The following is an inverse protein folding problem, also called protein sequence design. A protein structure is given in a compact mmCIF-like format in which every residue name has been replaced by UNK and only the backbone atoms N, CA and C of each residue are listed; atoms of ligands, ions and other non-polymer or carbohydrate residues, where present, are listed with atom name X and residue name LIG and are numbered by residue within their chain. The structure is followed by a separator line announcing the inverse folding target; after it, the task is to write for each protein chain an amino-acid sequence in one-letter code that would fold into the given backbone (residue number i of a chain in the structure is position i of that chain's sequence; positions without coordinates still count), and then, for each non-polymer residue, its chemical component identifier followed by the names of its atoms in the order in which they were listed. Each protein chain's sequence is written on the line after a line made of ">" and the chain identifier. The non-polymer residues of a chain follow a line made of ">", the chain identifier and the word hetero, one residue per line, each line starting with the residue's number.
data_IF_916670439292
#
_entry.id   IF_916670439292
#
_cell.length_a   1.000
_cell.length_b   1.000
_cell.length_c   1.000
_cell.angle_alpha   90.00
_cell.angle_beta   90.00
_cell.angle_gamma   90.00
#
_symmetry.space_group_name_H-M   'P 1'
#
loop_
_entity.id
_entity.type
_entity.pdbx_description
1 polymer ?
#
# COMPACT_ATOMS: atom_id res chain seq x y z
N UNK A 1 -30.38 -2.79 7.79
CA UNK A 1 -30.61 -1.66 7.21
C UNK A 1 -28.93 -1.23 7.95
N UNK A 2 -28.93 -1.52 8.55
CA UNK A 2 -27.62 -0.48 9.50
C UNK A 2 -26.20 -1.38 8.84
N UNK A 3 -26.14 -1.89 8.55
CA UNK A 3 -24.88 -2.63 7.39
C UNK A 3 -24.13 -1.83 6.74
N UNK A 4 -25.28 -1.39 5.72
CA UNK A 4 -25.37 0.12 4.45
C UNK A 4 -24.76 1.07 5.47
N UNK A 5 -25.75 1.60 6.55
CA UNK A 5 -24.85 2.89 7.13
C UNK A 5 -23.50 2.88 7.58
N UNK A 6 -23.08 1.65 8.08
CA UNK A 6 -21.66 1.10 8.39
C UNK A 6 -20.88 1.85 7.31
N UNK A 7 -21.19 1.22 6.04
CA UNK A 7 -20.72 1.47 4.76
C UNK A 7 -20.55 2.41 4.53
N UNK A 8 -21.59 3.82 4.50
CA UNK A 8 -21.82 4.70 3.86
C UNK A 8 -20.55 5.42 5.04
N UNK A 9 -20.99 5.65 5.87
CA UNK A 9 -19.57 6.28 6.70
C UNK A 9 -18.42 5.42 6.81
N UNK A 10 -17.69 4.06 5.99
CA UNK A 10 -16.75 3.99 6.14
C UNK A 10 -16.12 4.72 5.03
N UNK A 11 -16.49 4.46 4.01
CA UNK A 11 -16.68 5.70 2.52
C UNK A 11 -16.77 7.39 2.71
N UNK A 12 -17.56 7.72 4.06
CA UNK A 12 -17.49 9.28 4.16
C UNK A 12 -15.32 9.46 5.06
N UNK A 13 -15.24 8.65 5.51
CA UNK A 13 -14.05 8.72 6.26
C UNK A 13 -13.10 8.50 5.29
N UNK A 14 -13.10 6.91 4.61
CA UNK A 14 -11.65 7.37 3.04
C UNK A 14 -11.59 8.35 2.15
N UNK A 15 -12.28 8.94 2.16
CA UNK A 15 -12.70 10.23 1.02
C UNK A 15 -12.07 11.84 2.05
N UNK A 16 -12.15 11.69 3.38
CA UNK A 16 -11.25 12.56 4.05
C UNK A 16 -9.90 13.04 3.52
N UNK A 17 -9.78 14.48 2.93
CA UNK A 17 -8.39 15.04 2.87
C UNK A 17 -6.91 14.34 3.53
N UNK A 18 -7.31 13.97 4.67
CA UNK A 18 -5.88 13.48 5.32
C UNK A 18 -6.06 12.39 5.12
N UNK A 19 -6.73 11.34 4.88
CA UNK A 19 -7.15 10.11 4.61
C UNK A 19 -6.27 9.53 3.25
N UNK A 20 -6.53 10.32 2.29
CA UNK A 20 -6.03 10.49 0.65
C UNK A 20 -4.46 11.10 1.01
N UNK A 21 -4.16 11.89 1.66
CA UNK A 21 -2.95 12.20 1.47
C UNK A 21 -2.54 11.22 2.32
N UNK A 22 -2.87 10.02 3.25
CA UNK A 22 -1.88 8.96 3.71
C UNK A 22 -1.94 8.13 2.95
N UNK A 23 -3.14 7.72 1.66
CA UNK A 23 -2.77 6.96 1.01
C UNK A 23 -2.17 6.81 -0.04
N UNK A 24 -1.87 8.47 -0.77
CA UNK A 24 -0.43 9.14 -1.35
C UNK A 24 0.67 8.78 -0.86
N UNK A 25 0.87 8.81 0.06
CA UNK A 25 2.14 8.63 1.17
C UNK A 25 2.48 7.33 1.36
N UNK A 26 1.57 6.40 1.19
CA UNK A 26 1.42 5.40 1.53
C UNK A 26 1.97 4.36 -0.19
N UNK A 27 1.13 5.02 -0.90
CA UNK A 27 1.53 4.40 -2.62
C UNK A 27 2.47 4.78 -3.30
N UNK A 28 3.16 6.45 -2.86
CA UNK A 28 4.71 6.78 -2.80
C UNK A 28 5.76 6.18 -2.26
N UNK A 29 5.50 6.05 -0.79
CA UNK A 29 6.80 4.85 -0.18
C UNK A 29 6.41 3.53 -0.60
N UNK A 30 5.53 2.67 -1.16
CA UNK A 30 5.10 1.54 -1.30
C UNK A 30 5.82 1.39 -2.54
N UNK A 31 5.95 2.31 -3.62
CA UNK A 31 6.67 2.10 -4.95
C UNK A 31 8.10 2.42 -4.63
N UNK A 32 8.67 3.25 -4.02
CA UNK A 32 9.78 3.27 -3.97
C UNK A 32 10.08 2.35 -3.68
N UNK A 33 10.20 1.25 -2.07
CA UNK A 33 10.39 0.38 -2.08
C UNK A 33 10.57 -0.41 -2.81
N UNK A 34 8.88 -1.17 -3.59
CA UNK A 34 8.75 -2.09 -4.23
C UNK A 34 10.12 -2.08 -5.30
N UNK A 35 10.53 -0.89 -5.70
CA UNK A 35 11.21 -0.78 -7.01
C UNK A 35 12.52 -1.38 -6.49
N UNK A 36 13.07 -1.38 -5.48
CA UNK A 36 13.68 -2.81 -5.01
C UNK A 36 13.93 -3.92 -5.48
N UNK A 37 14.61 -4.98 -5.98
CA UNK A 37 14.75 -6.44 -6.85
C UNK A 37 14.63 -6.89 -5.73
N UNK A 38 13.82 -7.95 -5.52
CA UNK A 38 13.92 -9.05 -4.61
C UNK A 38 12.97 -8.93 -3.38
N UNK A 39 12.36 -7.51 -3.17
CA UNK A 39 11.52 -7.12 -2.40
C UNK A 39 10.29 -7.40 -2.70
N UNK A 40 9.18 -8.39 -2.12
CA UNK A 40 8.00 -8.52 -2.35
C UNK A 40 6.61 -7.36 -1.81
N UNK A 41 5.82 -7.25 -1.85
CA UNK A 41 4.99 -6.32 -1.74
C UNK A 41 4.43 -6.41 0.50
N UNK A 42 4.80 -7.68 0.81
CA UNK A 42 4.48 -8.27 1.88
C UNK A 42 5.79 -7.75 2.50
N UNK A 43 6.64 -8.29 2.17
CA UNK A 43 8.12 -7.14 2.55
C UNK A 43 8.10 -5.63 3.01
N UNK A 44 7.42 -5.32 2.02
CA UNK A 44 7.78 -4.25 1.67
C UNK A 44 6.62 -3.38 2.90
N UNK A 45 5.29 -4.08 3.26
CA UNK A 45 4.58 -3.73 3.98
C UNK A 45 4.80 -3.64 5.81
N UNK A 46 5.45 -5.01 5.93
CA UNK A 46 6.12 -4.96 7.28
C UNK A 46 7.09 -4.25 7.31
N UNK A 47 8.43 -3.59 6.30
CA UNK A 47 9.42 -2.88 6.48
C UNK A 47 8.71 -1.30 6.82
N UNK A 48 7.58 -1.38 6.45
CA UNK A 48 6.91 0.24 6.97
C UNK A 48 5.80 0.35 7.72
N UNK A 49 5.73 -0.76 8.43
CA UNK A 49 4.44 -1.45 9.53
C UNK A 49 5.38 -0.07 10.30
N UNK A 50 6.30 -0.11 10.51
CA UNK A 50 6.45 1.08 12.32
C UNK A 50 5.74 2.27 12.30
N UNK A 51 5.87 2.90 10.80
CA UNK A 51 5.59 4.11 10.36
C UNK A 51 4.16 4.64 10.96
N UNK A 52 3.27 3.40 10.53
CA UNK A 52 1.60 3.59 10.80
C UNK A 52 1.21 3.23 12.38
N UNK A 53 2.18 3.05 13.15
CA UNK A 53 1.68 2.69 14.59
C UNK A 53 1.38 4.00 15.36
N UNK A 54 1.61 5.36 14.51
CA UNK A 54 1.67 6.61 15.18
C UNK A 54 0.10 7.43 14.63
N UNK A 55 -0.30 6.41 13.69
CA UNK A 55 -1.61 7.21 13.01
C UNK A 55 -2.85 6.12 13.66
N UNK A 56 -4.19 7.24 13.49
CA UNK A 56 -5.23 6.56 13.79
C UNK A 56 -5.86 5.28 12.75
N UNK A 57 -6.16 4.38 13.87
CA UNK A 57 -6.47 3.02 12.74
C UNK A 57 -7.13 3.16 11.73
N UNK A 58 -7.86 3.78 10.89
CA UNK A 58 -8.63 4.37 9.73
C UNK A 58 -7.56 4.85 8.91
N UNK A 59 -6.43 5.87 9.47
CA UNK A 59 -5.46 6.33 8.55
C UNK A 59 -4.11 5.27 8.43
N UNK A 60 -3.92 4.44 9.46
CA UNK A 60 -3.10 3.12 9.19
C UNK A 60 -3.43 2.34 8.40
N UNK A 61 -4.88 1.75 7.98
CA UNK A 61 -5.31 0.62 7.40
C UNK A 61 -5.64 1.31 5.47
N UNK A 62 -5.32 2.50 5.77
CA UNK A 62 -5.54 3.29 4.25
C UNK A 62 -4.23 3.02 3.96
N UNK A 63 -3.09 3.85 4.43
CA UNK A 63 -1.93 3.57 4.48
C UNK A 63 -1.15 2.63 4.06
N UNK A 64 -1.42 1.45 4.87
CA UNK A 64 -1.20 0.43 4.70
C UNK A 64 -1.45 -0.46 3.46
N UNK A 65 -2.61 -0.11 2.71
CA UNK A 65 -3.70 -0.28 1.70
C UNK A 65 -2.68 0.40 0.43
N UNK A 66 -2.29 1.46 0.53
CA UNK A 66 -1.57 2.71 -0.78
C UNK A 66 -0.18 1.83 -0.83
N UNK A 67 0.50 1.42 0.26
CA UNK A 67 2.01 0.84 0.28
C UNK A 67 1.73 -0.60 -0.10
N UNK A 68 0.74 -1.29 0.22
CA UNK A 68 0.49 -2.94 -0.49
C UNK A 68 0.82 -2.67 -2.46
N UNK A 69 -0.29 -1.83 -2.90
CA UNK A 69 -0.38 -1.45 -3.86
C UNK A 69 0.49 -0.98 -4.66
N UNK A 70 1.02 -0.14 -3.97
CA UNK A 70 1.97 0.74 -4.29
C UNK A 70 3.35 -0.07 -5.06
N UNK A 71 3.95 -1.13 -3.66
CA UNK A 71 4.57 -1.65 -3.62
C UNK A 71 4.62 -3.12 -4.61
N UNK A 72 2.99 -3.52 -5.32
CA UNK A 72 2.80 -4.46 -6.73
C UNK A 72 3.25 -3.63 -7.95
N UNK A 73 3.12 -2.58 -7.68
CA UNK A 73 3.16 -1.60 -9.08
C UNK A 73 5.01 -1.50 -8.63
N UNK A 74 5.56 -1.26 -8.17
CA UNK A 74 6.68 -0.80 -7.85
C UNK A 74 7.78 -1.73 -8.40
N UNK A 75 7.32 -3.19 -8.37
CA UNK A 75 8.19 -4.13 -8.41
C UNK A 75 8.20 -4.64 -10.01
N UNK A 76 6.46 -4.65 -10.51
CA UNK A 76 6.85 -4.70 -11.88
C UNK A 76 7.26 -3.63 -12.59
N UNK A 77 7.58 -2.23 -12.45
CA UNK A 77 8.73 -1.17 -12.76
C UNK A 77 10.22 -2.24 -13.25
N UNK A 78 10.72 -2.72 -12.02
CA UNK A 78 12.43 -3.29 -12.15
C UNK A 78 11.93 -4.43 -12.70
N UNK A 79 11.00 -5.02 -12.70
CA UNK A 79 11.18 -6.30 -13.18
C UNK A 79 11.28 -5.86 -15.02
N UNK A 80 10.61 -5.20 -15.20
CA UNK A 80 10.58 -4.66 -16.45
C UNK A 80 11.97 -4.07 -17.22
N UNK A 81 12.60 -3.83 -16.09
CA UNK A 81 14.37 -3.05 -16.47
C UNK A 81 14.86 -3.87 -16.57
N UNK A 82 15.11 -4.82 -15.83
CA UNK A 82 16.12 -5.82 -15.18
C UNK A 82 15.69 -7.34 -15.87
N UNK A 83 14.90 -7.57 -16.71
CA UNK A 83 14.20 -8.73 -17.15
C UNK A 83 14.25 -9.87 -16.19
N UNK A 84 13.93 -9.17 -15.56
CA UNK A 84 13.97 -10.67 -13.93
C UNK A 84 12.68 -10.55 -12.77
N UNK A 85 12.38 -11.69 -13.01
CA UNK A 85 11.15 -11.16 -12.16
C UNK A 85 11.04 -11.35 -10.33
N UNK A 86 10.94 -10.00 -10.53
CA UNK A 86 10.80 -8.95 -8.90
C UNK A 86 10.36 -9.96 -7.59
N UNK A 87 9.27 -10.47 -8.16
CA UNK A 87 8.38 -11.55 -7.26
C UNK A 87 8.09 -12.46 -7.28
N UNK A 88 8.03 -13.39 -6.47
CA UNK A 88 8.30 -15.05 -6.16
C UNK A 88 6.75 -15.62 -7.08
N UNK A 89 5.68 -14.56 -7.29
CA UNK A 89 4.63 -14.97 -7.72
C UNK A 89 4.12 -14.80 -9.30
N UNK A 90 5.46 -14.46 -9.39
CA UNK A 90 5.73 -13.67 -10.86
C UNK A 90 6.51 -15.21 -11.60
N UNK A 91 6.88 -15.85 -10.80
CA UNK A 91 7.65 -17.16 -11.04
C UNK A 91 6.77 -18.75 -11.33
N UNK A 92 5.41 -18.27 -11.15
CA UNK A 92 4.39 -19.55 -11.15
C UNK A 92 3.33 -19.56 -12.73
#
# INVERSE_FOLDING_TARGET
>A
MDAFFSLAQGLTIAVQPINLMYALIGVLLGTAVGVLPGIGPALTVALLLPITYKLDPGGSLIMFAGIYYGGMYGGSTTAILINTPGESASMA
#
